data_IF_294768659000
#
_entry.id   IF_294768659000
#
_cell.length_a   1.000
_cell.length_b   1.000
_cell.length_c   1.000
_cell.angle_alpha   90.00
_cell.angle_beta   90.00
_cell.angle_gamma   90.00
#
_symmetry.space_group_name_H-M   'P 1'
#
loop_
_entity.id
_entity.type
_entity.pdbx_description
1 polymer ?
#
# COMPACT_ATOMS: atom_id res chain seq x y z
N UNK A 1 -50.21 27.14 16.82
CA UNK A 1 -49.86 26.36 16.72
C UNK A 1 -48.03 26.47 17.25
N UNK A 2 -47.60 27.59 16.48
CA UNK A 2 -46.81 28.05 17.09
C UNK A 2 -46.50 28.76 18.48
N UNK A 3 -47.16 29.22 19.00
CA UNK A 3 -47.00 29.52 20.78
C UNK A 3 -46.80 27.62 21.48
N UNK A 4 -47.75 26.82 20.88
CA UNK A 4 -47.69 25.28 21.65
C UNK A 4 -45.88 24.77 21.40
N UNK A 5 -45.54 25.10 19.91
CA UNK A 5 -44.39 24.54 20.00
C UNK A 5 -43.31 25.16 20.80
N UNK A 6 -43.10 26.33 21.21
CA UNK A 6 -42.14 27.41 22.00
C UNK A 6 -42.44 26.31 23.73
N UNK A 7 -43.33 26.38 23.93
CA UNK A 7 -43.78 25.62 25.47
C UNK A 7 -43.28 24.26 25.22
N UNK A 8 -43.17 24.07 24.46
CA UNK A 8 -42.27 22.09 24.40
C UNK A 8 -41.19 22.52 24.47
N UNK A 9 -40.66 23.07 23.47
CA UNK A 9 -39.12 23.37 23.41
C UNK A 9 -38.51 23.89 25.08
N UNK A 10 -39.22 24.63 25.21
CA UNK A 10 -38.95 25.66 26.63
C UNK A 10 -39.23 24.20 28.30
N UNK A 11 -39.78 23.47 27.84
CA UNK A 11 -40.14 22.19 29.24
C UNK A 11 -39.02 21.36 28.57
N UNK A 12 -38.70 20.55 27.47
CA UNK A 12 -36.83 20.34 27.13
C UNK A 12 -36.40 20.44 27.34
N UNK A 13 -35.21 21.99 27.46
CA UNK A 13 -34.32 22.56 28.12
C UNK A 13 -34.70 22.56 29.97
N UNK A 14 -36.38 22.30 30.84
CA UNK A 14 -35.68 22.41 32.50
C UNK A 14 -35.33 20.87 32.67
N UNK A 15 -35.35 20.05 31.96
CA UNK A 15 -35.44 18.65 32.72
C UNK A 15 -34.08 18.19 32.08
N UNK A 16 -32.97 19.17 31.82
CA UNK A 16 -31.62 18.76 31.82
C UNK A 16 -30.86 19.05 32.86
N UNK A 17 -31.16 19.83 33.66
CA UNK A 17 -30.77 20.58 35.04
C UNK A 17 -30.91 20.05 36.55
N UNK A 18 -31.40 18.71 36.61
CA UNK A 18 -31.32 18.07 37.35
C UNK A 18 -30.23 16.44 37.78
N UNK A 19 -29.03 16.63 37.48
CA UNK A 19 -28.69 15.90 37.65
C UNK A 19 -27.11 16.10 38.42
N UNK A 20 -27.17 17.00 39.65
CA UNK A 20 -25.98 16.77 39.81
C UNK A 20 -26.41 17.20 41.63
N UNK A 21 -26.44 16.27 42.11
CA UNK A 21 -27.04 16.10 44.22
C UNK A 21 -25.71 15.15 44.63
N UNK A 22 -24.60 15.35 45.00
CA UNK A 22 -23.56 14.38 46.15
C UNK A 22 -24.34 13.70 46.87
N UNK A 23 -23.95 12.32 47.14
CA UNK A 23 -23.35 11.78 48.48
C UNK A 23 -22.07 10.97 48.16
N UNK A 24 -21.00 11.16 48.84
CA UNK A 24 -20.08 10.06 49.64
C UNK A 24 -20.72 9.04 50.06
N UNK A 25 -20.26 8.18 49.34
CA UNK A 25 -19.62 6.77 50.62
C UNK A 25 -18.60 5.69 49.38
N UNK A 26 -17.88 5.31 50.32
CA UNK A 26 -16.63 4.46 49.95
C UNK A 26 -17.57 3.36 49.47
N UNK A 27 -16.95 2.76 48.64
CA UNK A 27 -16.58 1.24 48.56
C UNK A 27 -15.95 0.34 47.24
N UNK A 28 -14.48 -0.14 47.74
CA UNK A 28 -13.28 -0.60 46.55
C UNK A 28 -14.11 -2.09 45.95
N UNK A 29 -14.10 -1.38 44.67
CA UNK A 29 -13.78 -2.86 43.66
C UNK A 29 -13.59 -1.90 41.98
N UNK A 30 -12.11 -1.81 41.71
CA UNK A 30 -11.91 -2.49 41.03
C UNK A 30 -12.46 -2.91 39.75
N UNK A 31 -12.25 -2.93 38.45
CA UNK A 31 -11.84 -2.76 37.22
C UNK A 31 -12.12 -2.08 35.84
N UNK A 32 -10.97 -1.02 36.23
CA UNK A 32 -10.68 0.03 35.36
C UNK A 32 -10.36 -1.21 33.48
N UNK A 33 -11.39 -2.01 33.47
CA UNK A 33 -10.64 -2.67 31.75
C UNK A 33 -10.69 -1.51 31.02
N UNK A 34 -9.61 -0.43 31.09
CA UNK A 34 -8.66 0.04 29.87
C UNK A 34 -8.82 -0.41 28.88
N UNK A 35 -10.23 -0.55 27.80
CA UNK A 35 -10.31 -0.96 26.80
C UNK A 35 -9.28 -0.40 25.69
N UNK A 36 -8.08 -0.37 26.24
CA UNK A 36 -6.99 -0.04 25.06
C UNK A 36 -7.68 -0.40 23.56
N UNK A 37 -8.38 -0.44 22.83
CA UNK A 37 -8.79 -0.40 21.51
C UNK A 37 -7.32 -0.59 20.82
N UNK A 38 -6.79 -1.70 20.48
CA UNK A 38 -5.36 -1.87 20.05
C UNK A 38 -5.46 -1.53 18.64
N UNK A 39 -3.96 -0.31 18.62
CA UNK A 39 -3.66 0.75 17.32
C UNK A 39 -3.72 -0.32 16.34
N UNK A 40 -4.96 -0.10 14.84
CA UNK A 40 -5.23 -0.34 13.66
C UNK A 40 -3.65 0.21 12.76
N UNK A 41 -2.84 -0.42 12.63
CA UNK A 41 -2.00 0.31 11.70
C UNK A 41 -2.17 -0.87 10.31
N UNK A 42 -2.32 0.53 9.07
CA UNK A 42 -2.67 -0.06 7.92
C UNK A 42 -1.42 -0.13 7.19
N UNK A 43 -1.52 -1.31 6.27
CA UNK A 43 -0.34 -1.29 4.96
C UNK A 43 -0.86 -1.25 3.55
N UNK A 44 -0.34 -0.15 3.24
CA UNK A 44 -0.57 -0.51 1.42
C UNK A 44 0.43 -1.59 0.95
N UNK A 45 -0.12 -2.00 0.08
CA UNK A 45 0.45 -3.53 -0.25
C UNK A 45 0.12 -3.40 -2.31
N UNK A 46 1.07 -3.60 -3.24
CA UNK A 46 0.41 -3.88 -3.96
C UNK A 46 0.10 -5.21 -4.46
N UNK A 47 -1.45 -6.09 -4.70
CA UNK A 47 -2.27 -7.03 -4.29
C UNK A 47 -1.59 -7.90 -5.18
N UNK A 48 -0.82 -8.04 -6.74
CA UNK A 48 -0.75 -8.85 -7.83
C UNK A 48 0.86 -8.52 -7.80
N UNK A 49 1.76 -8.62 -6.68
CA UNK A 49 2.72 -8.87 -6.65
C UNK A 49 3.41 -10.46 -5.68
N UNK A 50 3.22 -11.39 -6.15
CA UNK A 50 3.81 -12.64 -5.23
C UNK A 50 5.19 -12.67 -5.55
N UNK A 51 6.19 -13.12 -4.80
CA UNK A 51 6.01 -13.87 -3.73
C UNK A 51 5.57 -12.98 -2.90
N UNK A 52 5.47 -11.62 -3.03
CA UNK A 52 5.63 -10.48 -1.62
C UNK A 52 4.52 -10.47 -0.99
N UNK A 53 3.95 -9.78 -1.97
CA UNK A 53 1.58 -9.36 -1.49
C UNK A 53 1.09 -9.85 -2.63
N UNK A 54 0.34 -10.26 -2.56
CA UNK A 54 -0.89 -10.59 -3.34
C UNK A 54 -2.14 -11.90 -2.73
N UNK A 55 -2.63 -11.94 -3.15
CA UNK A 55 -4.41 -12.64 -3.07
C UNK A 55 -4.28 -14.31 -3.17
N UNK A 56 -4.35 -15.40 -1.98
CA UNK A 56 -4.12 -16.46 -2.46
C UNK A 56 -5.49 -16.56 -3.06
N UNK A 57 -5.29 -18.19 -2.88
CA UNK A 57 -7.03 -18.91 -3.32
C UNK A 57 -8.26 -18.32 -2.85
N UNK A 58 -8.18 -18.23 -1.75
CA UNK A 58 -9.35 -18.33 -0.78
C UNK A 58 -9.50 -16.70 -0.79
N UNK A 59 -9.04 -16.19 -1.61
CA UNK A 59 -8.89 -14.22 -1.56
C UNK A 59 -8.46 -13.45 -0.21
N UNK A 60 -7.55 -14.13 0.62
CA UNK A 60 -6.77 -13.32 1.52
C UNK A 60 -5.55 -12.81 1.27
N UNK A 61 -5.32 -11.40 1.68
CA UNK A 61 -4.30 -11.15 1.30
C UNK A 61 -2.50 -11.79 2.16
N UNK A 62 -1.68 -12.47 1.00
CA UNK A 62 -0.58 -12.91 1.65
C UNK A 62 0.17 -12.48 1.30
N UNK A 63 1.71 -13.47 1.70
CA UNK A 63 3.39 -12.82 1.00
C UNK A 63 4.19 -12.55 1.95
N UNK A 64 5.36 -12.85 1.67
CA UNK A 64 6.47 -12.23 2.54
C UNK A 64 6.09 -10.96 3.39
N UNK A 65 6.03 -9.74 2.33
CA UNK A 65 6.16 -8.80 3.06
C UNK A 65 4.43 -8.31 4.21
N UNK A 66 3.05 -9.31 3.80
CA UNK A 66 2.46 -9.31 4.54
C UNK A 66 2.54 -10.46 5.82
N UNK A 67 3.48 -10.73 5.67
CA UNK A 67 3.59 -12.10 7.04
C UNK A 67 4.61 -11.41 8.10
N UNK A 68 5.68 -10.60 7.50
CA UNK A 68 6.39 -9.87 7.92
C UNK A 68 5.87 -8.72 8.71
N UNK A 69 4.62 -8.04 7.68
CA UNK A 69 4.62 -7.20 8.77
C UNK A 69 3.35 -7.30 9.84
N UNK A 70 2.52 -8.57 9.72
CA UNK A 70 1.84 -9.46 10.32
C UNK A 70 2.30 -9.63 11.74
N UNK A 71 3.51 -10.08 11.66
CA UNK A 71 4.15 -10.66 13.15
C UNK A 71 4.62 -9.30 13.72
N UNK A 72 4.98 -8.18 12.91
CA UNK A 72 5.68 -6.75 13.67
C UNK A 72 4.54 -6.19 14.26
N UNK A 73 3.13 -6.37 14.09
CA UNK A 73 2.00 -5.93 14.76
C UNK A 73 1.46 -6.92 15.43
N UNK A 74 1.81 -8.26 15.40
CA UNK A 74 1.44 -8.83 16.90
C UNK A 74 2.54 -8.81 18.05
N UNK A 75 3.70 -8.42 17.47
CA UNK A 75 4.68 -7.98 18.75
C UNK A 75 4.32 -6.59 18.97
N UNK A 76 3.78 -5.87 18.86
CA UNK A 76 3.20 -4.08 19.20
C UNK A 76 2.02 -4.43 19.59
N UNK A 77 1.13 -5.36 19.66
CA UNK A 77 0.25 -5.58 20.13
C UNK A 77 -0.99 -4.55 18.83
N UNK A 78 -0.67 -4.42 17.59
CA UNK A 78 -1.46 -3.94 16.68
C UNK A 78 -2.38 -4.63 16.13
N UNK A 79 -3.54 -4.01 15.18
CA UNK A 79 -4.54 -4.87 14.53
C UNK A 79 -4.09 -4.26 13.41
N UNK A 80 -3.28 -5.52 12.25
CA UNK A 80 -3.03 -5.05 10.97
C UNK A 80 -3.97 -4.94 9.84
N UNK A 81 -4.36 -4.29 8.95
CA UNK A 81 -5.08 -4.04 8.11
C UNK A 81 -4.59 -3.64 6.78
N UNK A 82 -5.28 -4.55 5.59
CA UNK A 82 -4.38 -4.44 4.47
C UNK A 82 -5.07 -3.46 3.09
N UNK A 83 -4.54 -2.52 2.87
CA UNK A 83 -4.78 -1.72 1.64
C UNK A 83 -4.25 -1.66 0.65
N UNK A 84 -5.03 -2.36 -0.65
CA UNK A 84 -4.20 -2.93 -1.45
C UNK A 84 -4.45 -1.07 -2.62
N UNK A 85 -3.33 -0.68 -2.50
CA UNK A 85 -2.92 0.81 -3.21
C UNK A 85 -2.87 0.22 -4.71
N UNK A 86 -3.33 1.49 -5.39
CA UNK A 86 -2.69 1.40 -7.05
C UNK A 86 -0.95 1.96 -7.02
N UNK A 87 -0.52 0.64 -7.54
CA UNK A 87 1.28 0.99 -7.57
C UNK A 87 1.55 2.13 -8.02
N UNK A 88 1.06 2.98 -8.79
CA UNK A 88 1.63 4.25 -10.02
C UNK A 88 1.06 5.59 -9.10
N UNK A 89 0.08 4.80 -7.97
CA UNK A 89 -0.28 6.34 -6.80
C UNK A 89 -0.35 5.77 -5.36
N UNK A 90 0.53 5.15 -5.06
CA UNK A 90 1.14 4.66 -4.06
C UNK A 90 1.75 5.54 -3.00
N UNK A 91 2.39 6.18 -3.18
CA UNK A 91 2.91 7.55 -2.65
C UNK A 91 1.20 8.88 -2.51
N UNK A 92 0.93 8.95 -3.53
CA UNK A 92 -0.15 9.84 -3.49
C UNK A 92 -0.96 9.50 -2.09
N UNK A 93 -1.55 7.98 -2.32
CA UNK A 93 -2.49 7.44 -1.68
C UNK A 93 -1.91 7.28 0.28
N UNK A 94 -0.15 7.36 -0.12
CA UNK A 94 0.26 7.57 1.80
C UNK A 94 0.02 8.97 2.41
N UNK A 95 0.13 10.01 1.49
CA UNK A 95 0.12 11.25 1.80
C UNK A 95 -1.40 11.44 2.23
N UNK A 96 -2.57 10.66 1.57
CA UNK A 96 -3.96 11.41 1.64
C UNK A 96 -3.73 10.33 2.90
N UNK A 97 -3.18 10.04 3.32
CA UNK A 97 -3.51 8.98 5.09
C UNK A 97 -4.06 7.49 4.74
N UNK A 98 -4.10 7.31 3.48
CA UNK A 98 -4.91 6.08 3.32
C UNK A 98 -4.33 4.50 3.70
N UNK A 99 -3.07 4.78 3.88
CA UNK A 99 -2.64 3.61 4.07
C UNK A 99 -1.80 4.51 5.43
N UNK A 100 -0.64 3.83 6.43
CA UNK A 100 -0.01 4.41 7.20
C UNK A 100 1.61 3.78 7.03
N UNK A 101 1.38 3.05 6.30
CA UNK A 101 2.80 2.88 5.07
C UNK A 101 2.78 2.36 3.63
N UNK A 102 3.82 2.42 2.97
CA UNK A 102 3.70 1.50 1.75
C UNK A 102 4.12 0.16 1.82
N UNK A 103 4.40 -0.95 2.24
CA UNK A 103 5.19 -2.12 2.13
C UNK A 103 4.85 -3.78 1.50
N UNK A 104 5.51 -3.36 0.39
CA UNK A 104 5.35 -4.51 -0.94
C UNK A 104 6.23 -4.34 -1.74
N UNK A 105 7.55 -4.95 -1.17
CA UNK A 105 8.51 -5.43 -2.20
C UNK A 105 9.38 -4.17 -2.67
N UNK A 106 9.22 -2.52 -2.61
CA UNK A 106 9.42 -1.33 -2.45
C UNK A 106 10.87 -0.94 -2.93
N UNK A 107 11.14 -0.40 -3.78
CA UNK A 107 12.63 -0.19 -4.28
C UNK A 107 13.25 1.08 -3.05
N UNK A 108 14.09 1.50 -2.11
CA UNK A 108 14.47 2.60 -1.76
C UNK A 108 15.11 3.42 -3.07
N UNK A 109 14.23 4.44 -3.27
CA UNK A 109 15.05 5.59 -4.69
C UNK A 109 15.36 6.75 -3.72
N UNK A 110 16.42 7.57 -4.20
CA UNK A 110 16.80 8.83 -3.41
C UNK A 110 16.08 10.03 -3.27
N UNK A 111 15.43 9.56 -5.18
CA UNK A 111 13.98 10.45 -5.11
C UNK A 111 13.00 10.84 -3.97
N UNK A 112 12.51 9.68 -3.14
CA UNK A 112 11.61 9.70 -2.16
C UNK A 112 12.17 10.21 -1.04
N UNK A 113 13.74 9.73 -0.76
CA UNK A 113 14.27 10.71 0.73
C UNK A 113 14.13 12.27 0.22
N UNK A 114 14.53 12.42 -0.61
CA UNK A 114 14.47 14.10 -1.33
C UNK A 114 13.05 14.73 -1.03
N UNK A 115 11.96 14.10 -1.58
CA UNK A 115 10.37 13.83 -1.44
C UNK A 115 10.16 13.96 0.38
N UNK A 116 11.43 13.63 1.08
CA UNK A 116 11.01 13.78 2.41
C UNK A 116 10.75 12.54 3.23
N UNK A 117 9.94 11.62 2.38
CA UNK A 117 9.53 10.36 2.43
C UNK A 117 10.71 9.39 3.67
N UNK A 118 10.28 9.08 4.69
CA UNK A 118 10.80 8.16 5.53
C UNK A 118 10.67 6.93 5.40
N UNK A 119 11.84 5.94 5.17
CA UNK A 119 12.11 5.10 4.51
C UNK A 119 13.30 4.08 5.31
N UNK A 120 12.78 2.67 5.81
CA UNK A 120 13.21 1.63 6.26
C UNK A 120 14.60 1.33 6.18
N UNK A 121 15.70 0.57 7.01
CA UNK A 121 16.16 -0.23 6.30
C UNK A 121 16.07 -1.21 4.88
N UNK A 122 17.32 -1.40 4.45
CA UNK A 122 16.59 -2.67 3.40
C UNK A 122 16.51 -3.85 4.23
N UNK A 123 15.69 -4.20 4.06
CA UNK A 123 15.21 -6.20 4.33
C UNK A 123 15.69 -7.32 3.52
N UNK A 124 15.55 -7.13 2.04
CA UNK A 124 15.26 -7.59 1.31
C UNK A 124 16.59 -7.18 0.21
N UNK A 125 17.11 -7.82 -0.56
CA UNK A 125 18.11 -7.58 -2.10
C UNK A 125 17.32 -7.39 -3.02
N UNK A 126 17.20 -6.30 -3.85
CA UNK A 126 16.49 -6.08 -4.66
C UNK A 126 17.30 -5.88 -6.42
N UNK A 127 17.06 -6.39 -6.63
CA UNK A 127 18.14 -6.47 -8.66
C UNK A 127 17.06 -6.41 -9.96
N UNK A 128 16.60 -5.17 -10.38
CA UNK A 128 15.89 -5.34 -11.81
C UNK A 128 16.47 -6.07 -12.51
N UNK A 129 15.37 -6.99 -13.20
CA UNK A 129 16.35 -7.87 -14.50
C UNK A 129 15.32 -7.85 -15.10
N UNK A 130 15.61 -8.52 -16.67
CA UNK A 130 14.88 -8.61 -17.90
C UNK A 130 14.32 -10.15 -18.02
N UNK A 131 13.04 -9.95 -17.78
CA UNK A 131 12.61 -11.62 -17.83
C UNK A 131 11.85 -11.70 -19.64
N UNK A 132 11.81 -12.93 -19.88
CA UNK A 132 12.10 -13.53 -21.51
C UNK A 132 11.56 -15.06 -21.23
N UNK A 133 10.45 -15.13 -22.56
CA UNK A 133 10.30 -16.57 -22.42
C UNK A 133 11.17 -17.22 -22.42
N UNK A 134 11.22 -18.95 -22.03
CA UNK A 134 11.82 -19.81 -22.17
C UNK A 134 12.37 -20.08 -23.50
N UNK A 135 13.58 -20.36 -24.01
CA UNK A 135 13.92 -20.70 -25.10
C UNK A 135 13.96 -19.49 -26.51
N UNK A 136 13.98 -17.98 -25.67
CA UNK A 136 14.04 -16.82 -26.35
C UNK A 136 15.67 -16.41 -26.66
N UNK A 137 15.47 -15.74 -28.00
CA UNK A 137 16.92 -15.68 -28.77
C UNK A 137 17.67 -14.68 -27.49
N UNK A 138 16.80 -13.57 -26.77
CA UNK A 138 16.99 -12.52 -26.26
C UNK A 138 17.86 -12.45 -24.66
N UNK A 139 19.37 -12.36 -25.17
CA UNK A 139 20.20 -12.89 -24.26
C UNK A 139 21.23 -12.15 -23.44
N UNK A 140 20.77 -10.66 -23.98
CA UNK A 140 21.33 -9.58 -23.00
C UNK A 140 19.92 -8.30 -23.12
N UNK A 141 21.08 -7.30 -23.07
CA UNK A 141 19.72 -5.85 -22.74
C UNK A 141 20.30 -5.45 -24.55
N UNK A 142 21.51 -5.67 -25.46
CA UNK A 142 21.34 -4.97 -26.60
C UNK A 142 20.52 -6.08 -27.67
N UNK A 143 19.68 -7.48 -27.04
CA UNK A 143 18.92 -7.96 -27.80
C UNK A 143 17.53 -7.54 -28.25
N UNK A 144 16.94 -6.55 -26.83
CA UNK A 144 16.33 -5.82 -26.99
C UNK A 144 15.73 -4.35 -28.11
N UNK A 145 16.84 -4.27 -29.03
CA UNK A 145 16.85 -3.45 -29.53
C UNK A 145 15.53 -4.08 -31.22
N UNK A 146 14.71 -2.69 -31.07
CA UNK A 146 13.43 -3.20 -32.12
C UNK A 146 12.41 -4.09 -31.30
N UNK A 147 12.49 -4.67 -30.17
CA UNK A 147 11.65 -5.75 -29.23
C UNK A 147 10.85 -4.52 -28.43
N UNK A 148 9.40 -5.26 -28.50
CA UNK A 148 8.42 -4.97 -27.64
C UNK A 148 8.51 -4.69 -26.54
N UNK A 149 8.48 -4.37 -25.28
CA UNK A 149 9.04 -4.52 -23.62
C UNK A 149 7.82 -4.03 -23.06
N UNK A 150 7.56 -4.39 -21.76
CA UNK A 150 6.63 -4.43 -20.88
C UNK A 150 6.92 -3.95 -19.22
N UNK A 151 7.06 -2.85 -18.69
CA UNK A 151 6.86 -2.59 -17.53
C UNK A 151 6.03 -1.84 -16.71
N UNK A 152 5.78 -2.64 -15.55
CA UNK A 152 4.56 -1.75 -14.47
C UNK A 152 5.23 -0.27 -14.37
N UNK A 153 4.11 0.25 -14.34
CA UNK A 153 3.88 1.61 -13.86
C UNK A 153 4.41 1.93 -12.45
N UNK A 154 4.86 3.06 -12.65
CA UNK A 154 5.47 3.43 -10.84
C UNK A 154 6.49 2.58 -10.21
N UNK A 155 6.93 1.84 -10.83
CA UNK A 155 8.26 0.69 -10.45
C UNK A 155 9.64 1.32 -10.55
N UNK A 156 10.67 1.20 -9.92
CA UNK A 156 11.93 1.35 -10.54
C UNK A 156 12.31 1.03 -11.56
N UNK A 157 11.78 0.14 -12.38
CA UNK A 157 12.31 -0.62 -13.91
C UNK A 157 11.69 0.11 -14.68
N UNK A 158 10.44 1.33 -14.26
CA UNK A 158 9.69 2.43 -15.10
C UNK A 158 11.10 3.79 -14.85
N UNK A 159 11.42 3.74 -14.15
CA UNK A 159 12.05 4.85 -13.45
C UNK A 159 13.59 4.85 -14.28
N UNK A 160 13.95 3.86 -14.57
CA UNK A 160 15.20 3.79 -15.52
C UNK A 160 15.02 4.20 -17.08
N UNK A 161 14.04 3.62 -16.95
CA UNK A 161 13.17 3.35 -18.60
C UNK A 161 12.76 5.25 -19.22
N UNK A 162 12.56 6.15 -17.60
CA UNK A 162 12.21 7.24 -18.26
C UNK A 162 13.08 7.78 -19.14
N UNK A 163 13.06 9.28 -19.49
CA UNK A 163 13.59 10.10 -20.19
C UNK A 163 14.25 10.68 -18.73
N UNK A 164 15.98 10.86 -19.42
CA UNK A 164 16.54 11.25 -18.45
C UNK A 164 16.70 9.86 -17.31
N UNK A 165 16.48 8.63 -16.84
CA UNK A 165 16.68 7.10 -16.41
C UNK A 165 18.30 7.29 -16.89
N UNK A 166 18.59 6.11 -16.23
CA UNK A 166 20.15 5.72 -16.73
C UNK A 166 19.68 4.54 -17.63
N UNK A 167 18.73 4.05 -18.21
CA UNK A 167 18.60 3.00 -19.05
C UNK A 167 17.65 3.98 -20.16
N UNK A 168 17.49 5.63 -20.42
CA UNK A 168 16.76 5.87 -21.41
C UNK A 168 17.39 5.70 -22.74
N UNK A 169 18.27 5.18 -23.12
CA UNK A 169 19.14 5.43 -24.43
C UNK A 169 18.77 3.71 -24.84
N UNK A 170 18.65 2.71 -24.13
CA UNK A 170 18.48 1.47 -24.10
C UNK A 170 17.18 1.47 -24.63
N UNK A 171 15.76 1.96 -23.39
CA UNK A 171 14.49 2.46 -23.86
C UNK A 171 14.60 2.45 -25.62
N UNK A 172 15.37 3.76 -25.99
CA UNK A 172 15.23 3.94 -27.44
C UNK A 172 15.60 3.56 -28.80
N UNK A 173 16.26 2.04 -28.21
CA UNK A 173 16.57 0.79 -29.01
C UNK A 173 14.84 -0.11 -29.13
N UNK A 174 14.11 0.14 -28.49
CA UNK A 174 12.90 -0.94 -28.15
C UNK A 174 11.62 -0.20 -29.21
N UNK A 175 11.12 -1.72 -30.31
CA UNK A 175 10.75 -0.71 -30.98
C UNK A 175 8.90 -0.69 -29.90
N UNK A 176 8.64 -0.86 -29.35
CA UNK A 176 7.58 0.04 -28.39
C UNK A 176 8.11 -0.34 -26.86
N UNK A 177 7.77 0.53 -25.63
CA UNK A 177 7.34 0.33 -24.44
C UNK A 177 6.11 0.29 -24.02
N UNK A 178 5.30 -1.15 -23.76
CA UNK A 178 3.93 -1.05 -23.01
C UNK A 178 4.13 -1.21 -21.17
N UNK A 179 3.16 0.06 -20.95
CA UNK A 179 2.88 -0.07 -19.69
C UNK A 179 2.08 -0.88 -19.24
N UNK A 180 1.96 -1.72 -18.12
CA UNK A 180 1.27 -2.38 -17.08
C UNK A 180 0.75 -1.95 -16.07
N UNK A 181 -0.33 -2.31 -15.36
CA UNK A 181 -0.59 -1.46 -13.77
C UNK A 181 0.16 -2.88 -12.87
N UNK A 182 0.47 -3.95 -13.20
CA UNK A 182 1.15 -4.94 -12.35
C UNK A 182 1.92 -5.98 -13.14
N UNK A 183 2.76 -6.35 -12.05
CA UNK A 183 3.80 -7.35 -12.85
C UNK A 183 3.12 -8.33 -13.14
N UNK A 184 2.08 -8.89 -12.43
CA UNK A 184 1.53 -9.91 -13.10
C UNK A 184 0.31 -10.09 -14.63
N UNK A 185 -0.20 -8.17 -15.14
CA UNK A 185 -0.23 -8.28 -16.76
C UNK A 185 1.50 -8.13 -17.30
N UNK A 186 1.89 -7.80 -16.87
CA UNK A 186 3.53 -7.63 -17.74
C UNK A 186 3.58 -9.42 -18.24
N UNK A 187 3.56 -10.16 -17.20
CA UNK A 187 4.01 -11.44 -16.99
C UNK A 187 2.47 -12.44 -18.27
N UNK A 188 1.11 -11.93 -17.93
CA UNK A 188 0.29 -12.19 -19.00
C UNK A 188 0.78 -11.80 -20.75
N UNK A 189 1.05 -10.57 -20.93
CA UNK A 189 1.11 -9.99 -22.23
C UNK A 189 2.58 -10.82 -22.43
N UNK A 190 3.59 -11.05 -21.86
CA UNK A 190 4.72 -11.55 -22.35
C UNK A 190 4.30 -13.24 -22.75
N UNK A 191 3.47 -14.17 -21.79
CA UNK A 191 2.91 -15.54 -21.92
C UNK A 191 2.40 -15.32 -23.17
N UNK A 192 0.97 -14.34 -23.51
CA UNK A 192 0.33 -14.13 -24.12
C UNK A 192 0.98 -14.04 -25.86
N UNK A 193 2.23 -13.26 -25.92
CA UNK A 193 3.04 -13.30 -27.36
C UNK A 193 2.99 -11.54 -27.54
N UNK A 194 2.21 -10.58 -26.68
CA UNK A 194 2.16 -9.28 -27.07
C UNK A 194 3.02 -8.35 -26.85
N UNK A 195 4.06 -8.82 -26.07
CA UNK A 195 5.68 -8.26 -25.52
C UNK A 195 6.55 -9.90 -25.90
N UNK A 196 7.67 -9.35 -26.24
CA UNK A 196 8.98 -10.11 -26.52
C UNK A 196 9.53 -11.18 -25.02
#
# INVERSE_FOLDING_TARGET
MKKIIALILAMVMALSLVACGQTEQDDKSKDDANSTSAKTFIMGIDAEYPPFSYLDADGNYTGFDVEVCKAACDLLGWELQIFPVNWDQKLVQLDAKECDCVWSGMTILDSMKEAGYVLSTPYYDNTQVIMVKEGSDIKSSADLAGKVVAVQLGTSGEALLADGGDLADLKATFAELTTCDSFLKCFTELGGGAVD
#
